data_IF_436902999839
#
_entry.id   IF_436902999839
#
_cell.length_a   1.000
_cell.length_b   1.000
_cell.length_c   1.000
_cell.angle_alpha   90.00
_cell.angle_beta   90.00
_cell.angle_gamma   90.00
#
_symmetry.space_group_name_H-M   'P 1'
#
loop_
_entity.id
_entity.type
_entity.pdbx_description
1 polymer ?
#
# COMPACT_ATOMS: atom_id res chain seq x y z
N UNK A 1 7.74 -14.49 3.26
CA UNK A 1 8.11 -13.34 3.30
C UNK A 1 8.13 -12.60 4.64
N UNK A 2 6.75 -12.84 5.46
CA UNK A 2 7.14 -11.75 6.86
C UNK A 2 8.33 -12.09 7.56
N UNK A 3 8.35 -13.64 7.94
CA UNK A 3 9.93 -13.80 8.63
C UNK A 3 11.10 -13.53 7.97
N UNK A 4 11.13 -13.58 6.78
CA UNK A 4 12.45 -12.94 6.22
C UNK A 4 12.91 -11.18 6.03
N UNK A 5 11.78 -10.50 6.37
CA UNK A 5 11.64 -9.13 6.94
C UNK A 5 12.04 -9.01 8.58
N UNK A 6 11.98 -10.52 9.37
CA UNK A 6 11.86 -10.27 10.62
C UNK A 6 10.71 -9.91 11.27
N UNK A 7 9.66 -10.32 11.02
CA UNK A 7 8.34 -10.44 11.37
C UNK A 7 8.06 -11.77 11.94
N UNK A 8 8.01 -11.75 13.41
CA UNK A 8 7.93 -13.47 14.32
C UNK A 8 6.62 -13.84 14.30
N UNK A 9 5.58 -13.00 14.34
CA UNK A 9 4.16 -12.87 14.39
C UNK A 9 3.34 -12.42 13.47
N UNK A 10 2.36 -13.08 12.63
CA UNK A 10 1.29 -12.35 12.00
C UNK A 10 0.20 -12.44 12.73
N UNK A 11 -0.47 -11.96 13.50
CA UNK A 11 -2.00 -11.75 13.86
C UNK A 11 -3.03 -11.74 12.60
N UNK A 12 -3.25 -13.01 12.98
CA UNK A 12 -4.91 -13.29 12.02
C UNK A 12 -5.99 -13.13 12.59
N UNK A 13 -6.62 -12.44 12.06
CA UNK A 13 -8.13 -12.16 12.46
C UNK A 13 -8.71 -13.33 12.06
N UNK A 14 -9.88 -13.25 12.90
CA UNK A 14 -10.89 -14.45 12.37
C UNK A 14 -12.07 -14.28 11.14
N UNK A 15 -12.32 -14.90 10.90
CA UNK A 15 -13.06 -14.10 9.88
C UNK A 15 -14.83 -14.08 10.76
N UNK A 16 -15.23 -13.32 9.60
CA UNK A 16 -17.08 -12.50 10.53
C UNK A 16 -16.40 -12.09 11.75
N UNK A 17 -15.54 -11.76 12.38
CA UNK A 17 -14.97 -10.37 13.69
C UNK A 17 -14.35 -9.42 13.10
N UNK A 18 -15.15 -8.11 12.46
CA UNK A 18 -14.76 -7.07 11.96
C UNK A 18 -13.90 -6.33 13.27
N UNK A 19 -14.77 -6.27 14.53
CA UNK A 19 -13.70 -6.09 15.57
C UNK A 19 -12.43 -5.99 15.58
N UNK A 20 -11.91 -7.14 15.27
CA UNK A 20 -10.37 -7.54 15.39
C UNK A 20 -9.52 -6.96 14.42
N UNK A 21 -10.45 -5.96 13.50
CA UNK A 21 -9.82 -5.26 12.52
C UNK A 21 -10.05 -3.67 12.51
N UNK A 22 -9.06 -3.13 13.33
CA UNK A 22 -8.77 -1.62 14.15
C UNK A 22 -8.63 -0.81 12.28
N UNK A 23 -8.11 -1.23 11.47
CA UNK A 23 -7.93 -0.86 9.91
C UNK A 23 -9.75 -0.48 9.34
N UNK A 24 -10.19 -1.50 9.78
CA UNK A 24 -11.47 -1.16 9.34
C UNK A 24 -12.75 0.10 9.95
N UNK A 25 -12.21 0.25 11.25
CA UNK A 25 -12.87 1.27 12.17
C UNK A 25 -11.79 2.52 10.97
N UNK A 26 -10.99 2.08 11.37
CA UNK A 26 -10.08 3.89 10.38
C UNK A 26 -10.86 4.32 9.28
N UNK A 27 -10.73 3.51 8.16
CA UNK A 27 -11.48 3.45 7.05
C UNK A 27 -12.46 3.90 7.30
N UNK A 28 -13.41 3.45 8.54
CA UNK A 28 -15.10 3.77 8.84
C UNK A 28 -15.24 5.44 9.42
N UNK A 29 -13.82 6.06 10.15
CA UNK A 29 -13.87 7.38 10.28
C UNK A 29 -13.29 8.22 9.27
N UNK A 30 -12.45 7.62 8.38
CA UNK A 30 -11.79 8.72 7.26
C UNK A 30 -13.03 8.52 6.85
N UNK A 31 -13.84 8.12 5.92
CA UNK A 31 -15.29 8.03 4.87
C UNK A 31 -16.05 9.15 5.68
N UNK A 32 -16.44 9.00 7.56
CA UNK A 32 -17.23 9.61 7.95
C UNK A 32 -17.27 11.31 8.21
N UNK A 33 -15.78 10.85 8.12
CA UNK A 33 -14.83 12.24 8.88
C UNK A 33 -14.35 13.01 7.84
N UNK A 34 -14.02 12.32 6.65
CA UNK A 34 -12.73 13.22 5.86
C UNK A 34 -13.75 12.79 4.87
N UNK A 35 -13.95 12.18 3.72
CA UNK A 35 -14.20 11.84 2.17
C UNK A 35 -15.45 12.17 1.85
N UNK A 36 -16.49 12.31 2.98
CA UNK A 36 -17.87 13.03 2.90
C UNK A 36 -18.15 14.34 2.99
N UNK A 37 -16.77 15.47 3.31
CA UNK A 37 -17.11 16.54 3.18
C UNK A 37 -16.51 17.48 1.42
N UNK A 38 -16.11 16.21 0.48
CA UNK A 38 -15.57 16.68 -0.41
C UNK A 38 -16.91 16.52 -1.39
N UNK A 39 -17.64 17.44 -2.08
CA UNK A 39 -18.23 17.57 -3.47
C UNK A 39 -18.63 16.15 -3.99
N UNK A 40 -17.57 15.52 -4.37
CA UNK A 40 -16.59 14.81 -5.35
C UNK A 40 -17.17 13.38 -4.87
N UNK A 41 -17.45 13.55 -3.40
CA UNK A 41 -17.96 12.41 -2.63
C UNK A 41 -18.74 11.33 -3.62
N UNK A 42 -18.00 10.14 -4.00
CA UNK A 42 -19.18 8.79 -4.72
C UNK A 42 -20.02 7.81 -3.77
N UNK A 43 -19.70 7.81 -2.74
CA UNK A 43 -20.46 6.93 -1.29
C UNK A 43 -19.73 5.52 -1.29
N UNK A 44 -19.68 5.01 -0.24
CA UNK A 44 -19.58 3.49 -0.28
C UNK A 44 -20.81 2.19 -0.38
N UNK A 45 -21.73 2.61 -0.48
CA UNK A 45 -23.16 1.57 -0.37
C UNK A 45 -23.55 2.37 -1.86
N UNK A 46 -24.11 1.39 -2.33
CA UNK A 46 -25.27 1.22 -2.98
C UNK A 46 -26.48 1.77 -3.15
N UNK A 47 -26.84 1.80 -1.61
CA UNK A 47 -27.84 2.46 -1.00
C UNK A 47 -27.97 4.34 -0.58
N UNK A 48 -26.72 4.20 -0.38
CA UNK A 48 -26.95 5.78 0.81
C UNK A 48 -27.05 6.96 -1.10
N UNK A 49 -27.72 7.10 -1.61
CA UNK A 49 -27.61 7.85 -2.88
C UNK A 49 -27.80 9.46 -2.22
N UNK A 50 -28.07 9.49 -1.45
CA UNK A 50 -28.13 10.94 -0.85
C UNK A 50 -27.13 12.18 -0.69
N UNK A 51 -26.38 11.37 -0.69
CA UNK A 51 -24.70 12.24 -0.62
C UNK A 51 -24.11 12.56 -1.47
N UNK A 52 -24.22 11.02 -2.27
CA UNK A 52 -22.87 10.25 -3.10
C UNK A 52 -23.36 10.93 -4.67
N UNK A 53 -22.25 11.34 -5.79
CA UNK A 53 -22.38 11.88 -6.85
C UNK A 53 -22.42 10.73 -7.64
N UNK A 54 -23.12 10.50 -8.92
CA UNK A 54 -22.90 9.54 -10.05
C UNK A 54 -21.61 9.83 -10.42
N UNK A 55 -21.38 8.88 -11.44
CA UNK A 55 -20.32 8.99 -11.96
C UNK A 55 -19.86 9.98 -13.30
N UNK A 56 -21.28 10.17 -13.33
CA UNK A 56 -21.72 11.18 -14.44
C UNK A 56 -21.48 12.67 -14.09
N UNK A 57 -21.86 13.08 -12.61
CA UNK A 57 -21.71 14.33 -12.13
C UNK A 57 -20.31 14.14 -11.78
N UNK A 58 -19.30 13.47 -11.45
CA UNK A 58 -17.73 13.69 -11.57
C UNK A 58 -17.15 14.10 -13.03
N UNK A 59 -17.60 13.17 -14.33
CA UNK A 59 -16.91 13.56 -15.25
C UNK A 59 -17.03 14.91 -15.40
N UNK A 60 -18.47 15.20 -15.16
CA UNK A 60 -18.89 16.74 -15.49
C UNK A 60 -17.73 17.66 -14.32
N UNK A 61 -17.68 17.34 -12.99
CA UNK A 61 -16.70 18.38 -12.35
C UNK A 61 -15.60 17.99 -12.59
N UNK A 62 -14.78 17.38 -13.52
CA UNK A 62 -13.38 16.88 -14.13
C UNK A 62 -13.31 17.75 -15.37
N UNK A 63 -14.75 17.93 -16.16
CA UNK A 63 -14.23 18.69 -17.16
C UNK A 63 -14.48 20.30 -16.52
N UNK A 64 -15.11 20.74 -15.34
CA UNK A 64 -15.33 21.93 -15.21
C UNK A 64 -13.84 22.59 -14.44
N UNK A 65 -12.71 21.33 -14.11
CA UNK A 65 -11.67 21.91 -13.10
C UNK A 65 -12.15 21.28 -11.49
N UNK A 66 -13.11 21.16 -11.31
CA UNK A 66 -13.97 21.15 -9.57
C UNK A 66 -13.31 20.13 -8.87
N UNK A 67 -12.20 19.41 -9.39
CA UNK A 67 -11.77 18.30 -8.45
C UNK A 67 -10.17 18.69 -8.27
N UNK A 68 -9.95 17.93 -6.63
CA UNK A 68 -8.64 18.27 -6.20
C UNK A 68 -7.73 17.57 -7.39
N UNK A 69 -6.65 18.20 -7.97
CA UNK A 69 -5.91 17.35 -8.20
C UNK A 69 -4.85 16.30 -6.76
N UNK A 70 -3.96 15.54 -7.17
CA UNK A 70 -3.64 14.51 -6.02
C UNK A 70 -2.31 15.17 -5.08
N UNK A 71 -2.20 16.18 -5.41
CA UNK A 71 -1.15 17.24 -4.85
C UNK A 71 -1.77 17.87 -3.59
N UNK A 72 -3.30 18.71 -3.81
CA UNK A 72 -4.00 19.25 -3.38
C UNK A 72 -4.53 18.15 -2.40
N UNK A 73 -5.08 17.41 -2.68
CA UNK A 73 -5.39 16.03 -2.10
C UNK A 73 -4.17 15.91 -0.52
N UNK A 74 -3.53 15.18 -1.66
CA UNK A 74 -2.36 15.40 -0.43
C UNK A 74 -1.99 15.97 0.85
N UNK A 75 -2.30 17.46 0.55
CA UNK A 75 -2.35 18.32 1.35
C UNK A 75 -3.39 18.48 2.42
N UNK A 76 -4.47 18.48 1.82
CA UNK A 76 -5.90 18.32 2.48
C UNK A 76 -5.72 17.30 3.40
N UNK A 77 -5.50 16.34 2.88
CA UNK A 77 -5.29 14.67 3.67
C UNK A 77 -4.21 15.10 4.92
N UNK A 78 -3.03 15.26 4.64
CA UNK A 78 -1.71 15.46 5.61
C UNK A 78 -2.47 15.97 6.57
N UNK A 79 -3.10 17.66 6.24
CA UNK A 79 -3.35 18.47 7.17
C UNK A 79 -5.01 17.85 8.35
N UNK A 80 -5.94 17.44 7.78
CA UNK A 80 -6.68 16.72 8.19
C UNK A 80 -6.39 15.24 9.24
N UNK A 81 -4.97 14.80 8.39
CA UNK A 81 -4.28 13.36 9.66
C UNK A 81 -3.94 13.91 10.77
N UNK A 82 -3.11 15.26 10.57
CA UNK A 82 -2.17 15.69 11.30
C UNK A 82 -2.96 16.30 12.55
N UNK A 83 -4.27 17.52 12.07
CA UNK A 83 -4.46 18.39 12.80
C UNK A 83 -5.75 17.76 13.53
N UNK A 84 -6.61 16.74 13.05
CA UNK A 84 -8.12 16.40 13.39
C UNK A 84 -7.95 14.63 13.93
N UNK A 85 -6.80 13.74 13.16
CA UNK A 85 -7.22 12.39 13.13
C UNK A 85 -6.35 12.49 14.42
N UNK A 86 -4.79 12.77 14.42
CA UNK A 86 -4.08 12.18 15.54
C UNK A 86 -4.27 13.05 16.88
N UNK A 87 -4.22 14.03 16.61
CA UNK A 87 -4.43 15.18 17.86
C UNK A 87 -5.94 15.10 18.76
N UNK A 88 -7.30 13.73 18.26
CA UNK A 88 -8.17 13.99 18.74
C UNK A 88 -7.96 11.90 20.03
N UNK A 89 -8.49 12.34 21.36
CA UNK A 89 -9.16 11.42 22.40
C UNK A 89 -9.33 10.02 21.26
N UNK A 90 -9.33 8.70 21.06
CA UNK A 90 -9.31 7.93 20.94
C UNK A 90 -10.03 6.78 21.99
N UNK A 91 -11.09 6.34 21.63
CA UNK A 91 -12.28 5.82 22.80
C UNK A 91 -11.06 4.33 22.86
N UNK A 92 -10.78 4.03 21.67
CA UNK A 92 -9.91 2.23 21.57
C UNK A 92 -9.09 2.37 22.61
N UNK A 93 -7.85 3.58 22.60
CA UNK A 93 -7.12 3.82 23.33
C UNK A 93 -7.48 4.05 25.00
N UNK A 94 -8.57 4.77 25.13
CA UNK A 94 -9.05 4.51 26.63
C UNK A 94 -9.38 4.02 27.32
N UNK A 95 -10.41 2.82 26.30
CA UNK A 95 -10.83 1.41 26.71
C UNK A 95 -10.41 0.43 26.74
N UNK A 96 -8.79 0.76 26.22
CA UNK A 96 -7.75 -0.25 26.80
C UNK A 96 -7.00 -0.16 27.88
N UNK A 97 -7.51 1.43 28.64
CA UNK A 97 -6.58 2.06 29.68
C UNK A 97 -5.21 2.70 29.19
N UNK A 98 -5.06 2.65 28.52
CA UNK A 98 -3.99 3.27 27.94
C UNK A 98 -3.59 4.79 28.37
N UNK A 99 -2.55 4.94 29.08
CA UNK A 99 -1.62 6.06 29.36
C UNK A 99 -2.13 7.56 28.21
N UNK A 100 -1.83 7.39 26.88
CA UNK A 100 -1.56 7.94 26.01
C UNK A 100 -2.84 7.86 25.47
N UNK A 101 -3.94 8.87 25.08
CA UNK A 101 -5.06 8.66 24.59
C UNK A 101 -5.55 9.52 23.20
N UNK A 102 -4.25 9.59 22.62
CA UNK A 102 -4.23 10.61 21.43
C UNK A 102 -3.31 9.76 20.74
N UNK A 103 -3.38 9.24 18.94
CA UNK A 103 -2.68 8.53 18.27
C UNK A 103 -0.96 9.34 18.54
N UNK A 104 -1.72 10.51 18.32
CA UNK A 104 0.61 11.34 18.31
C UNK A 104 0.87 11.35 20.04
N UNK A 105 0.31 11.27 20.85
CA UNK A 105 0.86 10.80 21.91
C UNK A 105 1.17 9.52 22.35
N UNK A 106 0.39 8.11 21.66
CA UNK A 106 1.14 7.26 22.00
C UNK A 106 1.98 6.61 20.76
N UNK A 107 2.17 7.49 19.90
CA UNK A 107 3.62 7.14 18.59
C UNK A 107 4.43 7.86 19.46
N UNK A 108 4.48 8.83 20.26
CA UNK A 108 5.73 9.75 20.48
C UNK A 108 6.01 9.20 21.79
N UNK A 109 5.09 8.67 22.58
CA UNK A 109 5.39 8.31 23.99
C UNK A 109 5.20 6.62 24.56
N UNK A 110 4.38 5.99 23.80
CA UNK A 110 4.03 5.04 23.73
C UNK A 110 5.58 3.23 23.48
N UNK A 111 5.18 2.28 24.27
CA UNK A 111 5.79 1.37 24.02
C UNK A 111 6.66 1.69 22.72
N UNK A 112 7.94 1.12 22.47
CA UNK A 112 8.84 0.61 20.91
C UNK A 112 9.22 -0.46 21.37
N UNK A 113 9.39 -1.06 20.32
CA UNK A 113 9.51 -2.81 19.78
C UNK A 113 10.77 -2.15 18.92
N UNK A 114 12.07 -2.05 19.42
CA UNK A 114 13.38 -1.66 18.00
C UNK A 114 13.57 -2.73 17.57
N UNK A 115 13.35 -3.26 16.16
CA UNK A 115 14.25 -4.07 15.66
C UNK A 115 15.21 -3.48 14.22
N UNK A 116 16.22 -4.62 14.32
CA UNK A 116 17.17 -4.20 13.17
C UNK A 116 16.66 -4.06 11.95
N UNK A 117 16.57 -2.92 11.45
CA UNK A 117 15.71 -2.96 10.04
C UNK A 117 16.83 -4.03 9.18
N UNK A 118 16.11 -4.57 8.16
CA UNK A 118 16.79 -5.65 6.97
C UNK A 118 17.42 -4.55 6.18
N UNK A 119 18.86 -5.14 5.78
CA UNK A 119 18.70 -4.23 4.46
C UNK A 119 18.26 -3.62 3.49
N UNK A 120 18.26 -2.13 3.38
CA UNK A 120 17.75 -1.76 2.54
C UNK A 120 17.28 -2.28 0.89
N UNK A 121 18.55 -2.83 0.35
CA UNK A 121 18.92 -3.51 -0.93
C UNK A 121 17.89 -4.45 -0.67
N UNK A 122 18.04 -5.86 0.25
CA UNK A 122 17.14 -7.05 0.80
C UNK A 122 15.46 -6.52 0.79
N UNK A 123 15.21 -5.44 1.77
CA UNK A 123 13.35 -5.12 1.60
C UNK A 123 13.41 -4.35 0.01
N UNK A 124 14.09 -3.87 -0.41
CA UNK A 124 13.61 -3.47 -1.88
C UNK A 124 13.36 -4.78 -2.71
N UNK A 125 14.18 -5.61 -2.87
CA UNK A 125 13.93 -6.91 -3.46
C UNK A 125 12.90 -7.42 -3.39
N UNK A 126 12.17 -7.68 -1.46
CA UNK A 126 10.93 -8.38 -1.46
C UNK A 126 9.64 -7.66 -1.93
N UNK A 127 10.05 -6.37 -2.15
CA UNK A 127 8.62 -5.26 -2.32
C UNK A 127 8.92 -5.19 -4.18
N UNK A 128 9.85 -6.06 -4.66
CA UNK A 128 9.33 -6.15 -6.15
C UNK A 128 8.43 -6.97 -6.55
N UNK A 129 7.45 -6.33 -8.04
CA UNK A 129 7.07 -7.21 -8.35
C UNK A 129 7.75 -8.44 -8.70
N UNK A 130 6.94 -10.02 -9.23
CA UNK A 130 7.58 -10.80 -9.43
C UNK A 130 6.80 -11.33 -10.65
N UNK A 131 7.45 -12.01 -11.46
CA UNK A 131 7.13 -13.12 -12.76
C UNK A 131 8.04 -14.25 -13.49
N UNK A 132 7.45 -14.98 -14.03
CA UNK A 132 8.18 -15.57 -14.32
C UNK A 132 8.23 -15.02 -16.50
N UNK A 133 9.45 -15.13 -16.65
CA UNK A 133 9.48 -14.80 -18.32
C UNK A 133 10.45 -16.06 -18.76
N UNK A 134 10.00 -16.41 -20.57
CA UNK A 134 11.24 -17.38 -21.41
C UNK A 134 12.13 -16.28 -21.76
N UNK A 135 13.34 -17.27 -21.55
CA UNK A 135 14.49 -16.21 -22.53
C UNK A 135 14.50 -16.74 -23.57
N UNK A 136 14.96 -15.72 -25.10
CA UNK A 136 14.94 -15.73 -26.13
C UNK A 136 16.36 -15.62 -26.15
N UNK A 137 16.47 -16.22 -27.64
CA UNK A 137 18.10 -15.99 -28.45
C UNK A 137 18.90 -14.06 -28.10
N UNK A 138 17.85 -13.68 -27.97
CA UNK A 138 17.25 -11.74 -28.10
C UNK A 138 17.43 -11.43 -26.63
N UNK A 139 17.15 -12.02 -25.81
CA UNK A 139 17.07 -11.76 -24.31
C UNK A 139 15.88 -11.97 -23.59
N UNK A 140 14.92 -11.32 -22.98
CA UNK A 140 14.06 -11.10 -22.35
C UNK A 140 12.75 -10.04 -22.30
N UNK A 141 11.70 -10.14 -23.67
CA UNK A 141 10.86 -9.11 -23.86
C UNK A 141 10.22 -8.74 -22.55
N UNK A 142 9.71 -7.85 -22.06
CA UNK A 142 9.00 -7.34 -21.41
C UNK A 142 8.31 -5.89 -21.28
N UNK A 143 7.12 -5.56 -20.79
CA UNK A 143 7.07 -4.51 -21.03
C UNK A 143 7.51 -3.80 -22.00
N UNK A 144 7.23 -4.03 -23.65
CA UNK A 144 7.34 -3.71 -25.09
C UNK A 144 8.83 -3.17 -24.78
N UNK A 145 9.99 -3.52 -23.81
CA UNK A 145 11.37 -3.41 -23.85
C UNK A 145 12.25 -5.10 -24.29
N UNK A 146 13.12 -4.85 -24.14
CA UNK A 146 14.14 -6.03 -24.53
C UNK A 146 14.81 -5.86 -23.76
N UNK A 147 14.90 -6.86 -22.68
CA UNK A 147 16.40 -6.99 -21.81
C UNK A 147 17.27 -7.60 -22.10
N UNK A 148 18.25 -7.30 -22.16
CA UNK A 148 19.54 -8.06 -22.70
C UNK A 148 20.83 -8.29 -21.66
N UNK A 149 21.21 -9.22 -21.58
CA UNK A 149 22.55 -9.45 -20.19
C UNK A 149 23.24 -10.72 -21.06
N UNK A 150 25.04 -10.50 -21.46
CA UNK A 150 25.25 -11.70 -21.53
C UNK A 150 25.56 -12.86 -20.42
N UNK A 151 24.80 -13.09 -19.52
CA UNK A 151 24.45 -14.28 -18.55
C UNK A 151 23.36 -14.91 -18.74
N UNK A 152 22.49 -13.98 -19.71
CA UNK A 152 21.02 -15.09 -20.05
C UNK A 152 21.32 -15.75 -20.96
N UNK A 153 22.53 -15.81 -21.70
CA UNK A 153 23.18 -17.06 -22.92
C UNK A 153 22.80 -18.00 -22.34
N UNK A 154 22.91 -18.14 -21.09
CA UNK A 154 23.37 -19.66 -20.10
C UNK A 154 21.55 -20.58 -20.25
N UNK A 155 20.44 -19.29 -20.16
CA UNK A 155 19.04 -19.64 -19.85
C UNK A 155 18.21 -19.76 -21.11
N UNK A 156 18.56 -19.16 -22.14
CA UNK A 156 18.56 -19.90 -23.64
C UNK A 156 16.99 -20.39 -23.31
N UNK A 157 15.66 -20.63 -24.18
CA UNK A 157 14.58 -21.47 -23.91
C UNK A 157 14.15 -21.52 -22.56
N UNK A 158 15.01 -21.42 -21.75
CA UNK A 158 14.51 -21.76 -20.16
C UNK A 158 13.48 -20.26 -19.81
N UNK A 159 12.77 -21.14 -18.95
CA UNK A 159 12.16 -20.10 -18.49
C UNK A 159 12.62 -19.72 -16.67
N UNK A 160 12.82 -18.38 -16.62
CA UNK A 160 13.50 -17.87 -15.58
C UNK A 160 12.76 -17.21 -14.40
N UNK A 161 12.53 -16.90 -13.48
CA UNK A 161 11.61 -16.00 -12.42
C UNK A 161 12.56 -14.30 -12.46
N UNK A 162 11.54 -13.31 -12.72
CA UNK A 162 11.60 -12.05 -12.76
C UNK A 162 11.60 -11.39 -11.69
N UNK A 163 12.13 -10.28 -11.43
CA UNK A 163 11.44 -9.17 -10.12
C UNK A 163 12.16 -7.52 -11.10
N UNK A 164 11.64 -6.97 -10.62
CA UNK A 164 10.96 -5.67 -11.32
C UNK A 164 10.81 -4.47 -10.34
N UNK A 165 11.12 -3.40 -9.73
CA UNK A 165 10.45 -2.42 -9.65
C UNK A 165 9.49 -1.54 -10.21
N UNK A 166 8.42 -1.08 -9.78
CA UNK A 166 7.40 -0.29 -10.08
C UNK A 166 7.57 0.60 -11.07
N UNK A 167 8.21 1.37 -9.83
CA UNK A 167 8.49 2.51 -10.54
C UNK A 167 9.41 3.01 -10.75
N UNK A 168 10.80 1.33 -11.39
CA UNK A 168 12.24 2.00 -12.20
C UNK A 168 12.18 0.33 -13.17
N UNK A 169 11.08 0.21 -14.47
CA UNK A 169 11.22 -0.78 -15.32
C UNK A 169 12.30 -1.02 -15.94
N UNK A 170 13.33 0.14 -15.73
CA UNK A 170 14.73 0.08 -16.91
C UNK A 170 15.45 -1.05 -16.61
N UNK A 171 15.25 -2.07 -15.40
CA UNK A 171 16.19 -3.13 -14.86
C UNK A 171 14.93 -4.02 -14.83
N UNK A 172 15.51 -5.79 -15.16
CA UNK A 172 15.29 -6.43 -14.31
C UNK A 172 15.98 -7.53 -14.12
N UNK A 173 15.63 -8.05 -12.66
CA UNK A 173 16.91 -8.97 -11.78
C UNK A 173 15.65 -10.61 -12.29
N UNK A 174 16.96 -11.14 -12.54
CA UNK A 174 16.69 -12.66 -12.89
C UNK A 174 17.09 -13.62 -12.06
N UNK A 175 16.36 -14.23 -11.62
CA UNK A 175 16.57 -15.75 -10.85
C UNK A 175 16.48 -16.64 -11.13
N UNK A 176 17.30 -17.75 -11.46
CA UNK A 176 17.07 -19.43 -11.59
C UNK A 176 15.61 -19.89 -10.59
N UNK A 177 15.32 -20.54 -11.35
CA UNK A 177 14.18 -21.23 -11.03
C UNK A 177 14.43 -22.34 -9.84
N UNK A 178 15.82 -22.56 -9.78
CA UNK A 178 16.37 -23.27 -8.81
C UNK A 178 16.95 -22.83 -7.29
N UNK A 179 16.73 -21.60 -7.05
CA UNK A 179 17.45 -20.66 -6.39
C UNK A 179 16.34 -20.56 -5.25
N UNK A 180 15.18 -21.37 -5.38
CA UNK A 180 13.95 -20.92 -4.46
C UNK A 180 14.20 -22.14 -3.21
N UNK A 181 15.90 -22.19 -2.60
CA UNK A 181 15.87 -22.79 -1.20
C UNK A 181 17.00 -21.93 -0.49
N UNK A 182 15.76 -20.81 0.05
CA UNK A 182 16.26 -19.85 1.44
C UNK A 182 14.81 -19.79 2.05
#
# INVERSE_FOLDING_TARGET
>A
FYQSIGIQEVGRSLPYQPWDKPIERFFSTVCSKFSKWFESYTGTLTGSKTYAKRQKDIDQMLERGELLTMEEFFEVWTEWKNTKYHTRKHRGLSDAGEKWVTPIEMFENGPRYEKAAPPREYAAMLLMKAATARVTNQGINKFGTLYTDTELAYYVNQKVNIKWDIDDVTKLYVYDLSLIHI
#
